data_IF_056656586379
#
_entry.id   IF_056656586379
#
_cell.length_a   1.000
_cell.length_b   1.000
_cell.length_c   1.000
_cell.angle_alpha   90.00
_cell.angle_beta   90.00
_cell.angle_gamma   90.00
#
_symmetry.space_group_name_H-M   'P 1'
#
loop_
_entity.id
_entity.type
_entity.pdbx_description
1 polymer ?
#
# COMPACT_ATOMS: atom_id res chain seq x y z
N UNK A 1 -21.46 -18.79 14.10
CA UNK A 1 -19.52 -18.69 13.65
C UNK A 1 -19.64 -17.31 13.91
N UNK A 2 -18.45 -16.72 14.55
CA UNK A 2 -18.15 -15.45 16.03
C UNK A 2 -18.56 -14.68 14.87
N UNK A 3 -19.17 -12.92 15.35
CA UNK A 3 -19.43 -11.55 14.84
C UNK A 3 -17.79 -11.09 14.68
N UNK A 4 -17.40 -10.92 13.27
CA UNK A 4 -16.19 -10.39 12.93
C UNK A 4 -16.14 -8.44 13.36
N UNK A 5 -16.56 -8.33 14.24
CA UNK A 5 -16.40 -6.72 14.69
C UNK A 5 -16.26 -5.57 13.44
N UNK A 6 -17.37 -4.87 13.70
CA UNK A 6 -17.77 -3.55 13.15
C UNK A 6 -17.08 -2.66 13.68
N UNK A 7 -15.56 -2.86 13.62
CA UNK A 7 -14.41 -1.85 14.42
C UNK A 7 -13.51 -1.72 13.01
N UNK A 8 -13.13 -2.89 12.67
CA UNK A 8 -11.99 -2.71 11.85
C UNK A 8 -10.90 -2.36 12.56
N UNK A 9 -9.51 -2.38 11.52
CA UNK A 9 -8.21 -2.41 12.30
C UNK A 9 -8.27 -0.24 13.36
N UNK A 10 -9.09 -0.31 13.49
CA UNK A 10 -9.10 1.38 13.99
C UNK A 10 -8.23 1.34 15.39
N UNK A 11 -9.24 0.39 16.04
CA UNK A 11 -8.98 0.58 17.71
C UNK A 11 -7.31 0.00 17.97
N UNK A 12 -6.96 -1.04 17.06
CA UNK A 12 -5.56 -1.57 16.86
C UNK A 12 -4.39 -0.59 16.53
N UNK A 13 -4.73 0.43 15.59
CA UNK A 13 -3.57 1.28 15.06
C UNK A 13 -4.18 3.02 15.94
N UNK A 14 -5.08 2.95 16.55
CA UNK A 14 -5.03 4.45 17.80
C UNK A 14 -4.29 4.19 19.48
N UNK A 15 -4.19 2.59 19.13
CA UNK A 15 -3.83 2.50 20.83
C UNK A 15 -2.48 1.64 20.40
N UNK A 16 -2.24 1.20 19.66
CA UNK A 16 -0.67 0.31 19.11
C UNK A 16 0.10 0.96 18.31
N UNK A 17 1.21 1.49 18.96
CA UNK A 17 2.07 2.19 18.63
C UNK A 17 3.04 1.93 17.21
N UNK A 18 3.73 0.24 17.53
CA UNK A 18 4.01 -0.56 17.14
C UNK A 18 3.13 -1.27 15.55
N UNK A 19 2.14 -1.31 15.72
CA UNK A 19 0.89 -1.24 14.95
C UNK A 19 0.95 -0.34 13.43
N UNK A 20 0.78 1.08 14.30
CA UNK A 20 0.50 2.58 13.58
C UNK A 20 2.09 2.27 12.74
N UNK A 21 3.34 2.37 13.26
CA UNK A 21 4.34 2.36 12.68
C UNK A 21 5.06 1.24 11.43
N UNK A 22 4.29 -0.29 11.58
CA UNK A 22 4.40 -1.11 11.20
C UNK A 22 3.31 -0.73 10.01
N UNK A 23 2.47 0.17 9.97
CA UNK A 23 1.26 0.60 8.65
C UNK A 23 1.93 1.84 8.28
N UNK A 24 2.68 2.75 8.74
CA UNK A 24 3.55 3.33 8.22
C UNK A 24 4.41 2.73 7.36
N UNK A 25 5.16 1.82 7.80
CA UNK A 25 6.30 1.03 6.57
C UNK A 25 5.23 0.76 5.53
N UNK A 26 4.49 0.32 6.18
CA UNK A 26 3.29 -0.55 4.56
C UNK A 26 2.94 0.97 3.49
N UNK A 27 2.74 2.01 4.28
CA UNK A 27 2.45 3.26 3.09
C UNK A 27 3.61 4.47 2.68
N UNK A 28 4.73 3.83 3.23
CA UNK A 28 6.03 4.14 2.52
C UNK A 28 6.42 3.48 1.65
N UNK A 29 5.54 2.92 1.47
CA UNK A 29 5.80 2.11 0.05
C UNK A 29 5.88 2.79 -1.19
N UNK A 30 4.76 3.84 -1.44
CA UNK A 30 4.34 4.86 -2.08
C UNK A 30 5.55 5.95 -2.60
N UNK A 31 6.64 6.05 -1.68
CA UNK A 31 7.79 6.88 -1.93
C UNK A 31 9.14 6.53 -2.35
N UNK A 32 9.39 5.15 -2.82
CA UNK A 32 10.58 4.21 -3.30
C UNK A 32 10.38 4.52 -4.64
N UNK A 33 11.42 3.93 -5.10
CA UNK A 33 11.63 3.58 -6.78
C UNK A 33 10.38 2.58 -6.53
N UNK A 34 9.53 2.96 -8.06
CA UNK A 34 8.47 1.71 -8.69
C UNK A 34 9.47 0.09 -8.93
N UNK A 35 10.37 0.26 -9.53
CA UNK A 35 11.22 -1.16 -9.74
C UNK A 35 11.43 -2.07 -8.25
N UNK A 36 11.70 -1.59 -7.52
CA UNK A 36 11.95 -1.94 -5.49
C UNK A 36 10.85 -2.64 -5.54
N UNK A 37 9.48 -1.53 -5.22
CA UNK A 37 8.29 -1.44 -4.18
C UNK A 37 8.12 -3.17 -3.89
N UNK A 38 8.14 -4.14 -5.02
CA UNK A 38 7.29 -4.90 -4.83
C UNK A 38 8.73 -6.97 -4.19
N UNK A 39 10.12 -5.71 -4.08
CA UNK A 39 10.72 -6.81 -3.34
C UNK A 39 10.77 -6.05 -1.78
N UNK A 40 10.65 -4.60 -1.66
CA UNK A 40 10.16 -4.11 -0.73
C UNK A 40 8.84 -4.59 0.37
N UNK A 41 7.73 -4.95 -0.49
CA UNK A 41 6.85 -5.55 -0.08
C UNK A 41 7.01 -6.87 0.89
N UNK A 42 7.84 -7.79 -0.47
CA UNK A 42 8.25 -8.72 0.06
C UNK A 42 9.08 -8.92 1.34
N UNK A 43 9.75 -7.64 1.77
CA UNK A 43 10.37 -8.23 2.32
C UNK A 43 9.72 -7.49 4.03
N UNK A 44 8.39 -6.98 3.69
CA UNK A 44 7.59 -6.62 4.95
C UNK A 44 7.09 -7.67 5.09
N UNK A 45 6.35 -8.67 4.46
CA UNK A 45 5.75 -10.00 4.42
C UNK A 45 6.61 -10.66 5.11
N UNK A 46 7.77 -10.80 5.37
CA UNK A 46 8.91 -11.48 6.07
C UNK A 46 9.15 -11.22 7.57
N UNK A 47 9.34 -10.07 7.37
CA UNK A 47 9.24 -9.46 8.79
C UNK A 47 8.17 -9.09 9.59
N UNK A 48 6.73 -8.84 9.03
CA UNK A 48 5.30 -8.37 9.79
C UNK A 48 5.02 -9.92 10.70
N UNK A 49 4.62 -9.89 11.68
CA UNK A 49 3.91 -11.45 12.69
C UNK A 49 2.61 -11.52 11.59
N UNK A 50 2.01 -12.34 11.87
CA UNK A 50 0.56 -12.38 11.37
C UNK A 50 -0.61 -11.43 11.77
N UNK A 51 -0.18 -10.93 12.58
CA UNK A 51 -1.50 -9.19 13.01
C UNK A 51 -1.91 -8.71 11.82
N UNK A 52 -0.63 -8.49 10.42
CA UNK A 52 -1.14 -7.34 9.74
C UNK A 52 -1.14 -8.48 8.29
N UNK A 53 -1.81 -9.98 8.54
CA UNK A 53 -1.52 -10.79 7.29
C UNK A 53 -3.06 -10.28 6.49
N UNK A 54 -3.82 -10.02 7.01
CA UNK A 54 -5.22 -9.48 6.36
C UNK A 54 -4.86 -7.69 5.72
N UNK A 55 -4.25 -6.99 6.00
CA UNK A 55 -3.79 -5.90 5.34
C UNK A 55 -2.82 -5.96 4.00
N UNK A 56 -1.95 -7.16 4.51
CA UNK A 56 -0.42 -7.58 3.13
C UNK A 56 -1.54 -8.52 2.25
N UNK A 57 -2.38 -9.08 2.65
CA UNK A 57 -3.11 -9.74 1.65
C UNK A 57 -3.90 -8.79 0.78
N UNK A 58 -4.37 -7.85 1.49
CA UNK A 58 -5.05 -6.68 0.51
C UNK A 58 -4.58 -5.95 -0.27
N UNK A 59 -2.74 -5.40 -0.08
CA UNK A 59 -2.57 -5.15 -0.63
C UNK A 59 -1.46 -5.58 -2.05
N UNK A 60 -1.32 -6.84 -1.20
CA UNK A 60 -0.65 -7.48 -2.37
C UNK A 60 -2.18 -8.07 -3.64
N UNK A 61 -2.70 -7.59 -3.20
CA UNK A 61 -4.08 -7.97 -3.89
C UNK A 61 -4.35 -7.16 -4.95
N UNK A 62 -4.57 -6.05 -4.57
CA UNK A 62 -4.79 -4.71 -4.93
C UNK A 62 -3.45 -3.98 -5.56
N UNK A 63 -2.76 -3.86 -4.68
CA UNK A 63 -1.78 -2.77 -5.37
C UNK A 63 -0.39 -3.34 -5.72
N UNK A 64 0.30 -4.53 -4.97
CA UNK A 64 1.20 -4.86 -5.54
C UNK A 64 1.24 -6.09 -6.99
N UNK A 65 0.34 -7.19 -6.80
CA UNK A 65 -0.01 -8.50 -7.48
C UNK A 65 0.29 -9.31 -6.86
N UNK A 66 -0.58 -10.45 -7.02
CA UNK A 66 0.03 -12.03 -6.39
C UNK A 66 1.06 -12.33 -7.40
N UNK A 67 1.63 -12.85 -6.38
CA UNK A 67 3.09 -13.87 -7.34
C UNK A 67 2.84 -14.89 -7.13
N UNK A 68 2.64 -16.02 -8.63
CA UNK A 68 2.85 -17.41 -8.88
C UNK A 68 4.29 -17.85 -9.12
N UNK A 69 4.61 -17.83 -8.51
CA UNK A 69 6.39 -18.92 -9.15
C UNK A 69 6.92 -17.68 -9.05
N UNK A 70 7.52 -17.86 -10.40
CA UNK A 70 8.53 -16.50 -11.26
C UNK A 70 7.42 -15.62 -11.87
N UNK A 71 6.24 -15.45 -12.03
CA UNK A 71 5.33 -14.50 -12.40
C UNK A 71 4.64 -13.47 -11.53
N UNK A 72 4.32 -12.61 -11.21
CA UNK A 72 3.71 -11.52 -10.70
C UNK A 72 2.64 -11.27 -11.51
N UNK A 73 0.78 -11.73 -11.32
CA UNK A 73 0.01 -10.93 -11.39
C UNK A 73 -0.39 -9.80 -11.30
N UNK A 74 -0.80 -8.70 -12.81
CA UNK A 74 -0.99 -7.59 -12.95
C UNK A 74 -1.91 -7.53 -11.30
N UNK A 75 -1.83 -6.32 -10.46
CA UNK A 75 -2.81 -5.41 -9.34
C UNK A 75 -4.16 -4.91 -10.20
N UNK A 76 -5.29 -4.69 -9.60
CA UNK A 76 -6.02 -3.65 -10.22
C UNK A 76 -5.34 -2.63 -10.15
N UNK A 77 -4.63 -1.91 -8.97
CA UNK A 77 -4.30 -0.63 -9.47
C UNK A 77 -2.48 -0.51 -9.46
N UNK A 78 -2.16 -1.01 -10.46
CA UNK A 78 -0.89 -1.18 -10.65
C UNK A 78 0.18 -0.01 -9.85
N UNK A 79 1.31 -0.54 -9.12
CA UNK A 79 2.33 0.33 -9.22
C UNK A 79 2.60 2.04 -9.76
N UNK A 80 2.52 2.17 -10.95
CA UNK A 80 2.13 3.32 -12.39
C UNK A 80 1.64 4.00 -11.96
N UNK A 81 0.36 3.48 -10.72
CA UNK A 81 -0.83 4.34 -10.71
C UNK A 81 -0.60 5.05 -9.25
N UNK A 82 0.39 4.64 -8.36
CA UNK A 82 0.16 5.59 -6.95
C UNK A 82 1.26 5.62 -6.66
N UNK A 83 2.77 5.22 -7.41
CA UNK A 83 3.71 5.58 -7.08
C UNK A 83 4.04 6.86 -7.07
N UNK A 84 4.41 7.78 -6.27
CA UNK A 84 4.86 9.27 -5.98
C UNK A 84 6.36 9.63 -6.30
N UNK A 85 7.44 8.47 -6.01
CA UNK A 85 8.43 8.95 -6.57
C UNK A 85 9.05 9.39 -8.06
N UNK A 86 8.40 8.35 -9.16
CA UNK A 86 8.08 8.61 -10.39
C UNK A 86 7.95 10.18 -10.77
N UNK A 87 6.44 10.67 -10.14
CA UNK A 87 5.45 11.65 -10.26
C UNK A 87 6.55 12.74 -9.68
N UNK A 88 7.43 12.69 -8.96
CA UNK A 88 7.92 14.11 -8.49
C UNK A 88 9.31 14.06 -9.06
N UNK A 89 10.01 13.01 -9.57
CA UNK A 89 11.05 12.47 -10.46
C UNK A 89 10.44 13.77 -11.99
N UNK A 90 9.50 13.49 -12.60
CA UNK A 90 9.40 13.64 -13.87
C UNK A 90 8.69 15.42 -13.67
N UNK A 91 7.80 15.58 -12.72
CA UNK A 91 7.57 17.11 -12.48
C UNK A 91 6.17 16.68 -12.33
N UNK A 92 5.36 15.76 -12.27
CA UNK A 92 4.43 15.32 -12.80
C UNK A 92 3.13 15.95 -11.69
N UNK A 93 2.10 16.15 -11.84
CA UNK A 93 1.01 16.43 -10.81
C UNK A 93 0.59 15.78 -9.78
N UNK A 94 0.74 15.91 -8.63
CA UNK A 94 0.48 14.89 -7.33
C UNK A 94 -0.48 14.32 -6.83
N UNK A 95 -1.63 14.62 -7.47
CA UNK A 95 -2.85 14.31 -7.32
C UNK A 95 -3.51 13.49 -8.74
N UNK A 96 -3.98 12.36 -8.22
CA UNK A 96 -4.91 11.85 -9.54
C UNK A 96 -6.29 12.37 -10.30
N UNK A 97 -6.86 12.97 -9.03
CA UNK A 97 -7.93 13.70 -9.62
C UNK A 97 -7.56 15.03 -10.43
N UNK A 98 -7.82 14.79 -11.51
CA UNK A 98 -8.49 15.85 -12.71
C UNK A 98 -9.28 16.61 -12.12
N UNK A 99 -10.29 16.48 -11.04
CA UNK A 99 -11.02 17.24 -11.14
C UNK A 99 -10.90 18.40 -10.02
N UNK A 100 -9.74 17.97 -9.36
CA UNK A 100 -9.18 19.74 -8.38
C UNK A 100 -8.89 20.66 -9.02
N UNK A 101 -8.71 20.35 -10.32
CA UNK A 101 -8.02 21.37 -11.33
C UNK A 101 -9.11 22.59 -11.87
N UNK A 102 -10.12 22.03 -11.93
CA UNK A 102 -11.40 22.79 -12.56
C UNK A 102 -12.25 23.93 -10.96
N UNK A 103 -11.49 23.75 -10.06
CA UNK A 103 -11.57 25.06 -8.69
C UNK A 103 -11.40 25.46 -8.16
N UNK A 104 -10.31 26.32 -8.80
CA UNK A 104 -9.46 27.67 -8.72
C UNK A 104 -9.61 28.67 -9.72
N UNK A 105 -10.67 29.65 -9.21
CA UNK A 105 -10.93 30.79 -9.86
C UNK A 105 -9.21 31.48 -9.86
#
# INVERSE_FOLDING_TARGET
MENATANGFKETYENDVVFADNIHKILALAFIETTIVANAFELLCTNLDDNYQQILDYIEGNYIGRRRGRIRRQAPYPIDFWGMMERVKNNMHRSNNNVEGWYRE
#
